data_IF_608184841693
#
_entry.id   IF_608184841693
#
_cell.length_a   1.000
_cell.length_b   1.000
_cell.length_c   1.000
_cell.angle_alpha   90.00
_cell.angle_beta   90.00
_cell.angle_gamma   90.00
#
_symmetry.space_group_name_H-M   'P 1'
#
loop_
_entity.id
_entity.type
_entity.pdbx_description
1 polymer ?
#
# COMPACT_ATOMS: atom_id res chain seq x y z
N UNK A 1 -16.06 12.51 -54.17
CA UNK A 1 -15.15 11.06 -54.03
C UNK A 1 -15.99 10.69 -52.47
N UNK A 2 -16.56 9.71 -52.67
CA UNK A 2 -17.39 9.12 -51.72
C UNK A 2 -17.12 7.63 -51.69
N UNK A 3 -16.35 7.18 -50.50
CA UNK A 3 -15.94 5.70 -50.24
C UNK A 3 -16.64 5.33 -48.90
N UNK A 4 -17.73 5.16 -48.81
CA UNK A 4 -18.24 3.76 -47.85
C UNK A 4 -17.26 2.52 -48.02
N UNK A 5 -16.70 1.97 -47.04
CA UNK A 5 -16.54 0.26 -46.94
C UNK A 5 -16.14 -0.11 -45.55
N UNK A 6 -17.31 -0.22 -44.57
CA UNK A 6 -17.25 -0.93 -43.56
C UNK A 6 -17.56 -2.30 -43.12
N UNK A 7 -16.61 -3.25 -42.94
CA UNK A 7 -16.97 -4.74 -43.23
C UNK A 7 -17.14 -5.04 -41.77
N UNK A 8 -18.12 -5.73 -41.45
CA UNK A 8 -18.42 -7.27 -40.53
C UNK A 8 -18.55 -6.51 -38.65
N UNK A 9 -19.41 -5.92 -38.68
CA UNK A 9 -20.40 -5.81 -37.78
C UNK A 9 -21.28 -7.33 -38.38
N UNK A 10 -20.93 -8.92 -38.13
CA UNK A 10 -21.79 -10.08 -38.40
C UNK A 10 -20.73 -11.48 -37.72
N UNK A 11 -19.92 -11.23 -36.37
CA UNK A 11 -19.28 -12.11 -36.14
C UNK A 11 -20.17 -12.47 -34.56
N UNK A 12 -21.32 -11.92 -34.61
CA UNK A 12 -22.24 -12.60 -33.71
C UNK A 12 -22.91 -13.46 -34.38
N UNK A 13 -22.47 -14.86 -34.53
CA UNK A 13 -23.24 -15.99 -34.34
C UNK A 13 -21.97 -16.93 -34.28
N UNK A 14 -22.50 -17.67 -33.01
CA UNK A 14 -22.25 -19.27 -32.24
C UNK A 14 -21.46 -19.76 -31.93
N UNK A 15 -20.97 -18.81 -30.95
CA UNK A 15 -19.62 -20.22 -29.52
C UNK A 15 -20.71 -19.88 -28.72
N UNK A 16 -21.24 -21.23 -28.50
CA UNK A 16 -21.98 -21.98 -27.78
C UNK A 16 -20.67 -22.24 -26.31
N UNK A 17 -21.62 -22.38 -25.00
CA UNK A 17 -21.38 -23.56 -24.28
C UNK A 17 -21.24 -22.02 -22.48
N UNK A 18 -22.15 -21.88 -22.55
CA UNK A 18 -22.33 -21.59 -20.87
C UNK A 18 -22.25 -22.26 -20.13
N UNK A 19 -20.96 -22.55 -19.94
CA UNK A 19 -20.70 -23.04 -18.59
C UNK A 19 -20.91 -21.87 -17.63
N UNK A 20 -22.06 -22.15 -16.83
CA UNK A 20 -22.31 -21.04 -15.16
C UNK A 20 -21.91 -22.24 -14.16
N UNK A 21 -20.81 -22.07 -13.29
CA UNK A 21 -20.27 -22.32 -12.31
C UNK A 21 -21.70 -21.96 -11.00
N UNK A 22 -22.31 -22.97 -10.96
CA UNK A 22 -23.00 -22.71 -9.66
C UNK A 22 -21.63 -23.19 -8.54
N UNK A 23 -22.07 -22.21 -8.28
CA UNK A 23 -21.75 -22.41 -6.65
C UNK A 23 -21.67 -20.89 -5.87
N UNK A 24 -23.00 -21.06 -4.72
CA UNK A 24 -23.22 -20.00 -3.57
C UNK A 24 -22.12 -20.03 -2.91
N UNK A 25 -21.58 -18.68 -2.97
CA UNK A 25 -20.58 -18.31 -2.23
C UNK A 25 -20.02 -17.04 -2.00
N UNK A 26 -20.97 -16.39 -1.54
CA UNK A 26 -21.59 -14.89 -1.23
C UNK A 26 -19.67 -14.19 -0.11
N UNK A 27 -18.56 -14.57 -0.84
CA UNK A 27 -17.04 -14.47 -0.11
C UNK A 27 -17.21 -12.90 -1.33
N UNK A 28 -17.09 -11.92 -1.06
CA UNK A 28 -17.09 -10.18 -1.46
C UNK A 28 -16.23 -10.72 -2.80
N UNK A 29 -16.65 -10.75 -3.99
CA UNK A 29 -15.81 -10.91 -5.36
C UNK A 29 -14.77 -9.92 -5.05
N UNK A 30 -13.78 -9.75 -5.07
CA UNK A 30 -12.48 -9.25 -4.95
C UNK A 30 -12.36 -8.75 -6.53
N UNK A 31 -13.07 -7.46 -7.07
CA UNK A 31 -12.77 -7.11 -8.50
C UNK A 31 -11.09 -7.39 -9.29
N UNK A 32 -11.09 -8.04 -10.42
CA UNK A 32 -9.34 -7.90 -10.24
C UNK A 32 -8.85 -6.62 -11.29
N UNK A 33 -8.06 -5.93 -10.20
CA UNK A 33 -7.40 -4.90 -11.02
C UNK A 33 -6.70 -4.80 -12.02
N UNK A 34 -6.83 -3.67 -12.70
CA UNK A 34 -5.96 -3.02 -13.95
C UNK A 34 -4.32 -3.31 -13.76
N UNK A 35 -3.69 -3.21 -14.56
CA UNK A 35 -2.44 -3.56 -14.61
C UNK A 35 -1.74 -1.86 -13.59
N UNK A 36 -2.21 -1.00 -14.16
CA UNK A 36 -2.10 0.42 -13.69
C UNK A 36 -2.23 0.48 -12.16
N UNK A 37 -3.66 -0.11 -11.49
CA UNK A 37 -3.98 0.12 -10.83
C UNK A 37 -3.21 -1.28 -9.64
N UNK A 38 -3.07 -2.31 -10.10
CA UNK A 38 -1.91 -3.21 -9.42
C UNK A 38 -0.69 -2.75 -9.18
N UNK A 39 -0.14 -1.95 -10.06
CA UNK A 39 1.68 -1.40 -9.95
C UNK A 39 1.37 0.15 -8.60
N UNK A 40 -0.06 0.47 -9.19
CA UNK A 40 0.34 1.19 -7.73
C UNK A 40 0.28 0.92 -6.61
N UNK A 41 -0.87 -0.27 -6.38
CA UNK A 41 -1.45 -0.89 -5.09
C UNK A 41 0.01 -1.81 -4.24
N UNK A 42 1.00 -2.09 -5.36
CA UNK A 42 2.72 -2.63 -4.94
C UNK A 42 3.28 -1.76 -4.55
N UNK A 43 3.09 -0.27 -5.37
CA UNK A 43 4.54 0.34 -4.88
C UNK A 43 4.05 1.08 -3.04
N UNK A 44 2.61 1.10 -3.29
CA UNK A 44 1.72 1.82 -2.08
C UNK A 44 2.44 0.84 -0.79
N UNK A 45 2.31 -1.00 -0.83
CA UNK A 45 2.63 -1.99 0.27
C UNK A 45 4.36 -1.58 0.21
N UNK A 46 5.00 -1.58 -0.76
CA UNK A 46 6.10 -1.21 -0.52
C UNK A 46 6.97 -0.26 0.11
N UNK A 47 5.87 1.28 0.10
CA UNK A 47 6.10 2.05 0.43
C UNK A 47 5.80 2.01 1.97
N UNK A 48 4.73 1.54 2.64
CA UNK A 48 4.48 1.18 3.62
C UNK A 48 5.51 0.36 4.43
N UNK A 49 5.82 -0.86 4.18
CA UNK A 49 7.15 -1.83 4.38
C UNK A 49 8.05 -0.97 4.75
N UNK A 50 8.77 0.20 3.57
CA UNK A 50 9.81 0.75 4.17
C UNK A 50 9.75 1.80 4.97
N UNK A 51 8.16 2.23 5.45
CA UNK A 51 8.17 3.32 6.47
C UNK A 51 8.37 2.25 8.06
N UNK A 52 7.39 1.35 7.92
CA UNK A 52 7.32 0.51 8.80
C UNK A 52 8.71 -0.27 9.70
N UNK A 53 9.55 -0.40 8.59
CA UNK A 53 10.91 -0.91 8.62
C UNK A 53 11.73 -0.04 9.55
N UNK A 54 11.66 1.07 9.10
CA UNK A 54 12.20 2.23 9.54
C UNK A 54 11.65 2.50 10.80
N UNK A 55 10.78 2.71 11.40
CA UNK A 55 10.08 3.07 12.34
C UNK A 55 10.21 2.04 12.97
N UNK A 56 11.01 0.79 12.63
CA UNK A 56 11.58 -0.47 14.05
C UNK A 56 12.97 -0.10 14.03
N UNK A 57 13.51 0.21 12.99
CA UNK A 57 15.23 0.43 13.00
C UNK A 57 15.26 1.99 14.08
N UNK A 58 14.49 2.41 14.81
CA UNK A 58 14.22 3.95 15.54
C UNK A 58 13.49 3.97 16.50
N UNK A 59 13.52 2.62 16.89
CA UNK A 59 12.65 2.22 18.00
C UNK A 59 11.22 2.90 18.15
N UNK A 60 10.46 3.53 17.08
CA UNK A 60 9.60 4.61 17.16
C UNK A 60 8.05 3.75 17.19
N UNK A 61 7.07 4.04 18.03
CA UNK A 61 5.77 2.71 18.12
C UNK A 61 6.06 1.35 18.20
N UNK A 62 6.67 0.88 19.54
CA UNK A 62 7.04 0.01 19.37
C UNK A 62 5.81 -1.10 19.81
N UNK A 63 4.75 -0.60 20.09
CA UNK A 63 3.47 -1.44 20.46
C UNK A 63 2.94 -1.79 19.32
N UNK A 64 3.23 -1.01 18.17
CA UNK A 64 2.24 -1.40 17.16
C UNK A 64 3.35 -2.56 15.57
N UNK A 65 4.82 -1.58 15.76
CA UNK A 65 5.92 -1.78 14.41
C UNK A 65 5.50 -3.08 14.55
N UNK A 66 5.86 -4.22 14.93
CA UNK A 66 5.94 -5.51 14.44
C UNK A 66 4.70 -5.98 14.07
N UNK A 67 3.37 -5.62 14.70
CA UNK A 67 2.36 -5.81 13.83
C UNK A 67 2.21 -5.52 12.73
N UNK A 68 2.67 -4.46 12.48
CA UNK A 68 2.28 -4.14 10.98
C UNK A 68 3.37 -4.15 10.28
N UNK A 69 4.28 -4.61 10.32
CA UNK A 69 5.85 -5.04 9.45
C UNK A 69 5.31 -6.28 8.92
N UNK A 70 5.17 -7.35 10.21
CA UNK A 70 4.73 -8.62 9.77
C UNK A 70 3.36 -8.55 8.79
N UNK A 71 2.12 -7.72 8.78
CA UNK A 71 0.74 -7.47 8.18
C UNK A 71 0.98 -7.56 6.62
N UNK A 72 2.17 -6.35 6.37
CA UNK A 72 2.46 -5.68 5.44
C UNK A 72 3.30 -6.73 4.24
N UNK A 73 4.54 -7.97 5.08
CA UNK A 73 5.21 -8.83 4.47
C UNK A 73 4.39 -9.80 3.81
N UNK A 74 3.20 -10.09 4.74
CA UNK A 74 2.14 -10.92 4.32
C UNK A 74 1.65 -11.31 3.60
N UNK A 75 1.50 -9.86 2.94
CA UNK A 75 0.55 -9.32 1.10
C UNK A 75 1.69 -9.51 -0.03
N UNK A 76 2.80 -10.04 0.11
CA UNK A 76 3.40 -9.72 -1.26
C UNK A 76 3.59 -11.26 -1.70
N UNK A 77 2.82 -11.86 -1.35
CA UNK A 77 3.22 -13.30 -2.15
C UNK A 77 1.94 -13.84 -3.35
N UNK A 78 1.00 -12.84 -3.25
CA UNK A 78 -0.04 -12.89 -4.61
C UNK A 78 -0.22 -11.85 -5.28
N UNK A 79 -0.90 -11.58 -6.10
CA UNK A 79 -1.32 -10.25 -7.09
C UNK A 79 -2.13 -9.79 -6.50
N UNK A 80 -2.18 -8.34 -6.27
CA UNK A 80 -2.67 -7.80 -5.45
C UNK A 80 -4.48 -7.62 -6.12
N UNK A 81 -5.73 -7.41 -5.43
CA UNK A 81 -6.53 -7.54 -5.41
C UNK A 81 -7.34 -6.01 -4.64
N UNK A 82 -8.63 -5.98 -5.42
CA UNK A 82 -9.60 -4.53 -4.95
C UNK A 82 -9.58 -4.44 -3.14
N UNK A 83 -9.21 -5.58 -2.01
CA UNK A 83 -9.16 -5.61 -1.03
C UNK A 83 -8.08 -4.74 -0.74
N UNK A 84 -6.94 -4.99 -0.86
CA UNK A 84 -5.42 -4.99 -0.94
C UNK A 84 -4.86 -3.42 -1.21
N UNK A 85 -5.83 -2.91 -2.01
CA UNK A 85 -6.20 -1.61 -2.45
C UNK A 85 -6.50 -0.41 -1.58
N UNK A 86 -8.28 -0.91 -0.87
CA UNK A 86 -8.66 -0.35 0.25
C UNK A 86 -7.58 -0.46 1.82
N UNK A 87 -6.64 -1.96 1.81
CA UNK A 87 -5.96 -1.89 2.55
C UNK A 87 -4.65 -0.81 2.62
N UNK A 88 -4.33 -0.71 1.44
CA UNK A 88 -3.39 0.11 0.96
C UNK A 88 -3.49 1.77 1.54
N UNK A 89 -4.29 1.85 1.25
CA UNK A 89 -5.09 3.72 1.20
C UNK A 89 -5.53 3.91 3.35
N UNK A 90 -5.94 2.99 3.82
CA UNK A 90 -6.21 2.56 5.09
C UNK A 90 -4.49 3.35 5.96
N UNK A 91 -3.50 1.63 5.37
CA UNK A 91 -2.11 1.98 5.87
C UNK A 91 -1.47 3.52 5.78
N UNK A 92 -1.43 4.20 4.54
CA UNK A 92 -1.07 5.37 4.24
C UNK A 92 -1.82 6.36 5.32
N UNK A 93 -3.25 6.42 5.38
CA UNK A 93 -4.28 7.33 6.39
C UNK A 93 -3.76 6.85 7.91
N UNK A 94 -2.79 5.55 8.19
CA UNK A 94 -2.74 5.32 9.61
C UNK A 94 -1.07 6.00 9.93
N UNK A 95 -0.01 5.86 8.57
CA UNK A 95 0.78 6.59 8.79
C UNK A 95 0.60 8.06 8.99
N UNK A 96 -0.30 8.53 8.72
CA UNK A 96 -0.24 10.26 8.44
C UNK A 96 -0.79 10.93 9.97
N UNK A 97 -1.96 9.78 10.53
CA UNK A 97 -2.58 10.33 11.67
C UNK A 97 -1.42 9.80 13.30
N UNK A 98 -0.38 9.01 12.96
CA UNK A 98 0.55 9.06 13.69
C UNK A 98 1.51 9.52 13.36
N UNK A 99 1.39 10.31 12.11
CA UNK A 99 2.49 11.00 12.07
C UNK A 99 4.21 10.27 11.96
N UNK A 100 3.77 9.53 11.35
CA UNK A 100 5.63 8.93 11.15
C UNK A 100 6.48 8.93 10.26
N UNK A 101 5.99 9.84 9.07
CA UNK A 101 7.11 10.98 8.66
C UNK A 101 7.36 12.15 9.64
N UNK A 102 7.52 12.42 10.39
CA UNK A 102 7.76 13.64 11.35
C UNK A 102 8.53 13.08 12.40
N UNK A 103 8.07 11.92 12.98
CA UNK A 103 8.76 11.72 13.99
C UNK A 103 9.86 10.86 12.98
N UNK A 104 10.02 10.44 12.14
CA UNK A 104 11.46 9.12 11.49
C UNK A 104 11.84 10.63 10.68
N UNK A 105 11.92 12.23 10.43
CA UNK A 105 12.46 12.77 10.35
C UNK A 105 13.34 13.53 11.36
N UNK A 106 12.50 13.75 12.67
CA UNK A 106 13.35 13.78 13.72
C UNK A 106 13.82 12.93 14.18
N UNK A 107 13.96 11.47 14.15
CA UNK A 107 14.75 10.91 14.88
C UNK A 107 16.00 10.76 13.92
N UNK A 108 15.94 10.73 12.56
CA UNK A 108 17.12 11.18 11.68
C UNK A 108 17.96 11.99 11.97
N UNK A 109 17.52 13.24 12.50
CA UNK A 109 18.44 14.30 12.91
C UNK A 109 19.18 14.17 13.95
N UNK A 110 18.38 13.43 15.15
CA UNK A 110 19.30 13.15 16.45
C UNK A 110 20.56 12.12 16.44
N UNK A 111 20.62 11.57 14.85
CA UNK A 111 22.02 10.54 14.54
C UNK A 111 23.09 12.20 14.19
N UNK A 112 22.37 12.37 13.17
CA UNK A 112 23.58 13.41 12.78
C UNK A 112 23.73 15.00 13.79
N UNK A 113 23.34 15.42 14.72
CA UNK A 113 23.39 16.03 15.81
C UNK A 113 23.45 15.71 17.43
N UNK A 114 24.50 14.66 17.81
CA UNK A 114 24.39 14.77 19.25
C UNK A 114 24.76 15.62 20.17
N UNK A 115 24.75 17.11 19.87
CA UNK A 115 25.20 18.08 20.58
C UNK A 115 24.03 18.82 21.60
N UNK A 116 22.47 18.63 20.56
CA UNK A 116 21.29 19.38 21.53
C UNK A 116 21.04 18.70 22.51
N UNK A 117 21.27 17.73 22.72
CA UNK A 117 21.00 17.38 23.98
C UNK A 117 21.31 18.08 25.30
N UNK A 118 22.82 17.69 25.35
CA UNK A 118 23.90 18.08 25.88
C UNK A 118 24.23 19.64 25.93
N UNK A 119 23.65 20.86 25.35
CA UNK A 119 23.34 22.28 25.08
C UNK A 119 21.64 22.59 25.87
N UNK A 120 20.36 21.94 25.89
CA UNK A 120 19.62 21.77 26.97
C UNK A 120 20.16 21.27 28.03
N UNK A 121 20.58 20.49 28.41
CA UNK A 121 21.11 20.17 29.89
C UNK A 121 21.80 21.36 30.51
N UNK A 122 22.86 22.15 29.87
CA UNK A 122 23.74 23.35 30.10
C UNK A 122 22.69 24.79 30.23
N UNK A 123 21.54 24.87 30.20
CA UNK A 123 20.89 25.53 30.15
C UNK A 123 19.81 25.82 31.19
N UNK A 124 19.38 24.64 31.39
CA UNK A 124 18.64 24.39 32.86
C UNK A 124 18.93 24.31 34.32
N UNK A 125 20.55 24.48 34.20
CA UNK A 125 21.13 24.86 35.40
C UNK A 125 22.22 25.71 35.78
N UNK A 126 20.83 27.12 35.97
CA UNK A 126 21.00 28.40 36.43
C UNK A 126 20.26 28.68 37.63
#
# INVERSE_FOLDING_TARGET
>A
MALQRWPNALKSILTDESKLPIKGQHTAEAYELSKQESDDVLFKQAWLMYFWRRVKVHELEPDIVDERLQFWMNQGDRPPTSHDAVDVERGLVELRKLGIEAQLWQASRKLIDPDSEHKWKMHINF
#
